data_IF_829467040830
#
_entry.id   IF_829467040830
#
_cell.length_a   1.000
_cell.length_b   1.000
_cell.length_c   1.000
_cell.angle_alpha   90.00
_cell.angle_beta   90.00
_cell.angle_gamma   90.00
#
_symmetry.space_group_name_H-M   'P 1'
#
loop_
_entity.id
_entity.type
_entity.pdbx_description
1 polymer ?
#
# COMPACT_ATOMS: atom_id res chain seq x y z
N UNK A 1 -12.61 1.45 -21.81
CA UNK A 1 -12.21 1.33 -20.67
C UNK A 1 -11.41 1.91 -20.30
N UNK A 2 -11.89 2.72 -18.69
CA UNK A 2 -11.17 3.17 -17.95
C UNK A 2 -10.14 2.66 -17.00
N UNK A 3 -9.21 2.93 -16.91
CA UNK A 3 -8.03 2.23 -16.41
C UNK A 3 -7.69 3.53 -15.21
N UNK A 4 -7.55 3.31 -13.56
CA UNK A 4 -6.90 4.26 -12.47
C UNK A 4 -5.18 3.99 -12.47
N UNK A 5 -4.78 4.32 -12.66
CA UNK A 5 -3.13 4.22 -12.79
C UNK A 5 -3.13 4.39 -10.96
N UNK A 6 -2.02 3.75 -10.55
CA UNK A 6 -2.00 3.77 -8.74
C UNK A 6 -0.20 3.79 -8.96
N UNK A 7 -0.15 4.39 -7.88
CA UNK A 7 0.74 4.80 -7.31
C UNK A 7 1.14 4.16 -5.66
N UNK A 8 1.40 3.98 -4.95
CA UNK A 8 1.43 3.56 -3.31
C UNK A 8 3.33 3.88 -2.67
N UNK A 9 3.05 4.87 -2.18
CA UNK A 9 4.50 5.14 -0.98
C UNK A 9 4.05 4.30 0.11
N UNK A 10 4.92 3.79 0.43
CA UNK A 10 4.97 2.81 1.80
C UNK A 10 5.97 3.08 2.28
N UNK A 11 5.90 3.43 3.97
CA UNK A 11 6.89 3.76 4.87
C UNK A 11 6.72 2.60 5.89
N UNK A 12 8.28 2.04 5.80
CA UNK A 12 7.73 0.78 6.73
C UNK A 12 8.89 0.90 8.31
N UNK A 13 8.64 0.52 8.86
CA UNK A 13 9.97 0.50 9.98
C UNK A 13 9.99 -1.24 10.53
N UNK A 14 11.15 -1.92 10.45
CA UNK A 14 11.53 -3.13 10.77
C UNK A 14 10.56 -4.44 9.91
N UNK A 15 10.84 -3.88 8.86
CA UNK A 15 10.40 -4.84 7.89
C UNK A 15 11.13 -6.42 8.35
N UNK A 16 10.30 -7.52 8.31
CA UNK A 16 11.75 -8.64 8.77
C UNK A 16 11.72 -9.35 7.46
N UNK A 17 11.07 -9.60 6.55
CA UNK A 17 11.29 -10.67 5.53
C UNK A 17 11.01 -9.53 4.17
N UNK A 18 11.77 -8.68 3.44
CA UNK A 18 11.70 -7.86 2.33
C UNK A 18 10.92 -9.01 1.57
N UNK A 19 11.87 -10.59 0.88
CA UNK A 19 11.65 -10.52 -0.08
C UNK A 19 10.09 -11.24 -0.09
N UNK A 20 10.06 -11.73 0.88
CA UNK A 20 8.51 -12.02 1.20
C UNK A 20 7.51 -11.14 0.88
N UNK A 21 7.19 -10.07 1.19
CA UNK A 21 6.41 -8.55 0.99
C UNK A 21 6.44 -8.44 -0.18
N UNK A 22 7.71 -8.36 -0.76
CA UNK A 22 8.03 -7.76 -2.22
C UNK A 22 6.94 -8.77 -3.42
N UNK A 23 7.51 -10.21 -2.77
CA UNK A 23 6.45 -11.51 -3.91
C UNK A 23 5.38 -10.94 -3.96
N UNK A 24 5.09 -10.74 -2.61
CA UNK A 24 3.37 -11.13 -2.31
C UNK A 24 3.11 -9.41 -2.79
N UNK A 25 3.34 -8.42 -2.45
CA UNK A 25 2.71 -7.33 -3.85
C UNK A 25 2.52 -7.53 -5.21
N UNK A 26 4.04 -8.09 -5.61
CA UNK A 26 4.44 -8.19 -7.08
C UNK A 26 3.36 -9.17 -7.59
N UNK A 27 2.99 -9.90 -6.87
CA UNK A 27 1.81 -11.14 -6.91
C UNK A 27 0.49 -10.53 -7.05
N UNK A 28 0.29 -9.57 -6.37
CA UNK A 28 -1.24 -8.85 -6.61
C UNK A 28 -1.20 -8.09 -7.58
N UNK A 29 -0.16 -7.28 -8.49
CA UNK A 29 -0.14 -6.77 -9.37
C UNK A 29 0.81 -5.28 -9.06
N UNK A 30 1.03 -5.09 -8.03
CA UNK A 30 2.05 -3.80 -7.49
C UNK A 30 3.58 -4.30 -8.13
N UNK A 31 3.99 -3.01 -8.89
CA UNK A 31 5.51 -3.66 -9.56
C UNK A 31 6.31 -1.92 -8.98
N UNK A 32 7.29 -3.00 -8.18
CA UNK A 32 8.15 -1.95 -7.58
C UNK A 32 8.97 -0.53 -8.49
N UNK A 33 8.71 0.39 -8.15
CA UNK A 33 9.41 1.83 -9.09
C UNK A 33 11.08 1.14 -8.96
N UNK A 34 11.68 1.21 -10.07
CA UNK A 34 13.09 1.37 -10.31
C UNK A 34 14.26 2.50 -9.52
N UNK A 35 14.59 1.51 -8.55
CA UNK A 35 16.07 2.56 -7.91
C UNK A 35 14.67 3.47 -6.96
N UNK A 36 13.96 2.85 -6.31
CA UNK A 36 12.97 3.95 -5.41
C UNK A 36 12.89 2.36 -4.60
N UNK A 37 12.88 2.61 -3.20
CA UNK A 37 12.40 1.65 -2.35
C UNK A 37 10.81 1.75 -1.60
N UNK A 38 10.38 0.79 -1.56
CA UNK A 38 9.22 1.03 -0.85
C UNK A 38 8.37 1.71 -2.16
N UNK A 39 8.64 2.02 -3.04
CA UNK A 39 7.41 2.65 -4.33
C UNK A 39 6.94 1.28 -5.49
N UNK A 40 5.48 1.93 -5.57
CA UNK A 40 5.11 0.79 -6.36
C UNK A 40 3.96 1.27 -7.20
N UNK A 41 4.09 0.81 -8.16
CA UNK A 41 2.72 0.91 -9.38
C UNK A 41 2.26 -0.10 -9.72
N UNK A 42 0.49 0.30 -10.15
CA UNK A 42 -0.23 -0.79 -10.81
C UNK A 42 -1.31 0.05 -11.55
N UNK A 43 -2.27 -0.87 -11.55
CA UNK A 43 -3.27 0.11 -12.63
C UNK A 43 -4.96 -0.94 -11.71
N UNK A 44 -5.83 -0.34 -12.46
CA UNK A 44 -7.33 -1.04 -11.90
C UNK A 44 -8.15 -0.51 -12.79
N UNK A 45 -9.15 -1.51 -13.31
CA UNK A 45 -10.16 -1.00 -13.88
C UNK A 45 -11.37 -1.02 -13.47
N UNK A 46 -11.68 -1.36 -12.05
CA UNK A 46 -12.55 -1.17 -11.09
C UNK A 46 -12.88 0.34 -10.95
N UNK A 47 -13.76 0.25 -9.56
CA UNK A 47 -14.00 1.97 -9.32
C UNK A 47 -13.21 1.97 -7.71
N UNK A 48 -12.61 3.58 -8.08
CA UNK A 48 -11.85 4.16 -7.27
C UNK A 48 -11.99 3.53 -5.30
N UNK A 49 -13.42 3.39 -5.32
CA UNK A 49 -13.39 2.53 -4.30
C UNK A 49 -13.47 1.24 -3.94
N UNK A 50 -13.49 0.55 -4.63
CA UNK A 50 -12.67 -1.04 -4.92
C UNK A 50 -11.08 -1.16 -4.68
N UNK A 51 -10.60 0.14 -5.89
CA UNK A 51 -9.24 -0.20 -5.59
C UNK A 51 -8.81 0.55 -4.53
N UNK A 52 -9.03 1.42 -3.59
CA UNK A 52 -8.62 1.84 -2.20
C UNK A 52 -8.97 0.55 -1.30
N UNK A 53 -9.92 -0.02 -1.17
CA UNK A 53 -9.75 -1.16 -1.07
C UNK A 53 -9.07 -2.46 -1.01
N UNK A 54 -8.24 -2.17 -2.36
CA UNK A 54 -7.45 -3.47 -2.90
C UNK A 54 -6.34 -3.17 -2.47
N UNK A 55 -5.73 -1.39 -2.88
CA UNK A 55 -4.69 -1.66 -2.39
C UNK A 55 -4.44 -1.68 -1.00
N UNK A 56 -5.37 -1.05 0.31
CA UNK A 56 -4.69 -1.41 1.82
C UNK A 56 -5.15 -2.96 1.80
N UNK A 57 -5.86 -3.91 1.22
CA UNK A 57 -5.50 -5.36 1.76
C UNK A 57 -4.55 -5.84 1.54
N UNK A 58 -4.02 -5.88 0.30
CA UNK A 58 -2.70 -6.30 -0.47
C UNK A 58 -1.73 -6.02 0.18
N UNK A 59 -1.50 -4.39 0.89
CA UNK A 59 -0.32 -4.30 1.72
C UNK A 59 -0.19 -4.48 2.78
N UNK A 60 -1.22 -4.21 3.39
CA UNK A 60 -1.89 -5.11 4.71
C UNK A 60 -1.67 -6.82 5.52
N UNK A 61 -1.92 -7.24 4.49
CA UNK A 61 -1.50 -8.93 4.43
C UNK A 61 -0.24 -9.02 3.45
N UNK A 62 0.67 -8.47 3.15
CA UNK A 62 1.85 -8.29 2.64
C UNK A 62 2.96 -8.22 4.10
N UNK A 63 2.09 -7.29 4.51
CA UNK A 63 3.13 -6.65 6.15
C UNK A 63 2.47 -7.79 7.01
N UNK A 64 1.67 -8.40 7.42
CA UNK A 64 1.26 -9.40 8.26
C UNK A 64 2.26 -10.84 8.08
N UNK A 65 2.03 -10.64 6.70
CA UNK A 65 3.13 -11.63 6.44
C UNK A 65 4.33 -11.81 6.61
N UNK A 66 4.84 -10.91 6.31
CA UNK A 66 6.52 -10.61 6.51
C UNK A 66 7.18 -10.20 7.91
N UNK A 67 5.92 -9.53 8.75
CA UNK A 67 6.22 -9.21 10.07
C UNK A 67 7.21 -8.01 10.08
N UNK A 68 6.60 -7.03 11.07
CA UNK A 68 6.98 -5.71 10.75
C UNK A 68 6.82 -4.64 12.56
N UNK A 69 7.42 -3.55 12.36
CA UNK A 69 7.01 -2.99 13.36
C UNK A 69 6.20 -1.83 14.04
N UNK A 70 5.70 -1.00 12.12
CA UNK A 70 5.38 0.49 12.24
C UNK A 70 4.79 0.46 10.60
N UNK A 71 3.96 0.94 10.38
CA UNK A 71 3.75 1.29 8.78
C UNK A 71 2.76 2.59 8.49
N UNK A 72 3.29 2.93 7.71
CA UNK A 72 1.93 3.96 6.75
C UNK A 72 2.19 4.02 5.35
N UNK A 73 1.25 4.51 4.67
CA UNK A 73 1.18 4.67 3.23
C UNK A 73 0.01 5.67 2.92
N UNK A 74 0.89 5.96 1.44
CA UNK A 74 -0.07 7.14 0.89
C UNK A 74 -0.09 6.31 -0.73
N UNK A 75 -1.30 6.53 -1.13
CA UNK A 75 -0.88 6.18 -2.83
C UNK A 75 -2.21 7.87 -3.21
N UNK A 76 -2.01 7.29 -4.89
CA UNK A 76 -2.44 8.46 -5.52
C UNK A 76 -2.92 7.35 -6.70
N UNK A 77 -4.44 8.25 -7.23
CA UNK A 77 -5.19 7.51 -7.85
C UNK A 77 -5.32 8.49 -9.21
N UNK A 78 -4.66 8.40 -10.41
CA UNK A 78 -4.67 8.98 -11.50
C UNK A 78 -4.28 10.68 -11.17
N UNK A 79 -2.54 10.54 -10.02
CA UNK A 79 -2.18 11.31 -10.00
C UNK A 79 -3.03 12.38 -8.95
N UNK A 80 -4.11 11.58 -8.21
CA UNK A 80 -4.75 12.54 -7.34
C UNK A 80 -4.36 11.67 -5.78
N UNK A 81 -3.54 12.36 -5.07
CA UNK A 81 -3.14 12.05 -3.78
C UNK A 81 -4.44 11.93 -2.73
N UNK A 82 -4.46 10.93 -2.04
CA UNK A 82 -5.01 10.75 -1.35
C UNK A 82 -4.79 10.90 0.65
N UNK A 83 -5.76 11.12 1.34
CA UNK A 83 -5.40 10.87 2.79
C UNK A 83 -4.11 9.82 3.26
N UNK A 84 -3.25 10.11 4.12
CA UNK A 84 -2.49 8.79 4.06
C UNK A 84 -2.68 7.52 5.65
N UNK A 85 -2.83 6.60 5.58
CA UNK A 85 -3.34 5.43 6.07
C UNK A 85 -2.05 5.19 7.07
N UNK A 86 -2.37 4.56 8.24
CA UNK A 86 -1.57 4.21 9.70
C UNK A 86 -1.64 3.29 9.56
N UNK A 87 -1.00 1.96 9.98
CA UNK A 87 -1.26 0.54 10.50
C UNK A 87 -1.72 0.89 11.95
N UNK A 88 -2.55 0.36 12.50
CA UNK A 88 -2.86 0.22 13.73
C UNK A 88 -3.14 -1.43 13.86
N UNK A 89 -1.81 -1.53 15.33
CA UNK A 89 -1.89 -3.07 15.62
C UNK A 89 -2.83 -3.43 16.80
N UNK A 90 -3.56 -2.59 17.00
CA UNK A 90 -4.91 -2.83 18.36
C UNK A 90 -6.25 -3.10 17.09
N UNK A 91 -5.84 -2.70 15.58
CA UNK A 91 -7.27 -3.68 15.25
C UNK A 91 -6.86 -4.19 14.08
N UNK A 92 -5.14 -4.39 13.79
CA UNK A 92 -4.52 -5.12 12.96
C UNK A 92 -5.03 -4.33 11.13
N UNK A 93 -5.43 -3.40 11.32
CA UNK A 93 -5.81 -2.60 9.58
C UNK A 93 -5.12 -1.24 9.42
N UNK A 94 -5.31 -1.09 8.32
CA UNK A 94 -4.81 0.51 7.89
C UNK A 94 -5.95 1.09 8.72
N UNK A 95 -5.72 2.25 9.26
CA UNK A 95 -6.55 3.76 9.71
C UNK A 95 -6.44 5.12 8.87
N UNK A 96 -7.01 5.69 8.21
CA UNK A 96 -6.91 6.95 8.14
C UNK A 96 -5.85 7.78 9.41
N UNK A 97 -5.19 8.53 8.74
CA UNK A 97 -4.21 9.14 9.97
C UNK A 97 -5.22 10.18 9.69
N UNK A 98 -5.61 10.58 11.17
CA UNK A 98 -5.53 12.30 11.77
C UNK A 98 -5.10 12.80 12.43
N UNK A 99 -3.74 13.25 12.05
CA UNK A 99 -2.30 13.72 12.47
C UNK A 99 -2.63 15.32 12.01
N UNK A 100 -3.37 15.45 10.77
CA UNK A 100 -3.22 16.70 10.31
C UNK A 100 -4.99 17.23 10.38
N UNK A 101 -5.22 17.35 11.39
CA UNK A 101 -6.06 17.89 11.75
C UNK A 101 -6.02 19.36 12.40
#
# INVERSE_FOLDING_TARGET
MITIDVLVLLDVVGLEDRDKFEKHVKKEGFIKVENEDFVYTGNSTTTTFATKAYILEVFKKGLQKSGFEDASLVFLLNETPYPPYVYDKNTNDFELSEADK
#
